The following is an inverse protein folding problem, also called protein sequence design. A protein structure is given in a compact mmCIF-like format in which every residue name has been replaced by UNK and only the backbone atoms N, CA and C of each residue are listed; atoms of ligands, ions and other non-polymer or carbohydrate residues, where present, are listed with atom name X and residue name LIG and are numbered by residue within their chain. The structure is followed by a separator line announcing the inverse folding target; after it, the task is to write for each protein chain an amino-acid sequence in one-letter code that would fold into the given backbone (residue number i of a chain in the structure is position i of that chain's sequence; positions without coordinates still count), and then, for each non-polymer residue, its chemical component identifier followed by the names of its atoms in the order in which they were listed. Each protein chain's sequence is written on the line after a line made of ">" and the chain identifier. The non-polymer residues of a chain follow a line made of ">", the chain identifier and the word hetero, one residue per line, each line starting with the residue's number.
data_IF_340884247105
#
_entry.id   IF_340884247105
#
_cell.length_a   1.000
_cell.length_b   1.000
_cell.length_c   1.000
_cell.angle_alpha   90.00
_cell.angle_beta   90.00
_cell.angle_gamma   90.00
#
_symmetry.space_group_name_H-M   'P 1'
#
loop_
_entity.id
_entity.type
_entity.pdbx_description
1 polymer ?
#
# COMPACT_ATOMS: atom_id res chain seq x y z
N UNK A 1 13.18 27.97 -24.85
CA UNK A 1 12.66 28.25 -23.81
C UNK A 1 13.31 27.12 -22.87
N UNK A 2 13.65 27.35 -21.66
CA UNK A 2 14.43 26.00 -20.67
C UNK A 2 13.13 25.43 -20.01
N UNK A 3 12.92 24.38 -19.83
CA UNK A 3 11.68 23.77 -19.83
C UNK A 3 11.69 23.69 -18.40
N UNK A 4 10.62 23.87 -17.48
CA UNK A 4 10.52 24.00 -16.10
C UNK A 4 10.48 23.02 -15.20
N UNK A 5 10.93 22.78 -14.23
CA UNK A 5 11.01 21.29 -13.43
C UNK A 5 9.38 20.90 -13.24
N UNK A 6 8.78 21.54 -12.77
CA UNK A 6 7.39 21.42 -12.31
C UNK A 6 6.10 21.56 -13.61
N UNK A 7 6.42 22.34 -14.28
CA UNK A 7 5.70 21.78 -15.94
C UNK A 7 5.96 20.27 -16.51
N UNK A 8 7.26 20.04 -16.38
CA UNK A 8 7.70 18.82 -17.19
C UNK A 8 7.29 17.85 -15.95
N UNK A 9 7.45 17.65 -14.73
CA UNK A 9 6.84 16.84 -13.73
C UNK A 9 5.49 16.28 -13.85
N UNK A 10 4.91 17.41 -14.04
CA UNK A 10 3.25 17.48 -14.60
C UNK A 10 3.19 16.58 -15.44
N UNK A 11 3.64 16.61 -16.55
CA UNK A 11 3.44 15.65 -17.70
C UNK A 11 4.08 14.33 -17.68
N UNK A 12 5.26 13.79 -16.58
CA UNK A 12 5.33 12.86 -16.59
C UNK A 12 4.50 12.06 -15.57
N UNK A 13 4.11 12.77 -14.73
CA UNK A 13 2.38 12.84 -13.72
C UNK A 13 1.50 11.83 -14.59
N UNK A 14 1.30 12.72 -15.66
CA UNK A 14 -0.20 12.70 -16.50
C UNK A 14 0.63 11.40 -17.86
N UNK A 15 1.25 11.39 -17.75
CA UNK A 15 2.17 10.13 -18.08
C UNK A 15 1.68 8.24 -17.68
N UNK A 16 1.99 8.87 -16.48
CA UNK A 16 1.87 7.60 -15.63
C UNK A 16 0.37 7.05 -14.79
N UNK A 17 -0.22 8.62 -15.05
CA UNK A 17 -1.82 7.77 -15.20
C UNK A 17 -2.52 7.45 -16.17
N UNK A 18 -1.99 7.97 -17.59
CA UNK A 18 -2.52 7.11 -18.58
C UNK A 18 -1.72 5.40 -18.90
N UNK A 19 -0.85 5.13 -18.25
CA UNK A 19 -0.27 4.23 -18.03
C UNK A 19 -0.55 3.24 -17.00
N UNK A 20 -2.02 3.86 -16.78
CA UNK A 20 -2.56 3.03 -15.17
C UNK A 20 -1.71 3.12 -14.19
N UNK A 21 -0.25 3.81 -14.05
CA UNK A 21 0.28 3.60 -12.80
C UNK A 21 0.09 4.66 -11.69
N UNK A 22 -1.36 4.66 -11.83
CA UNK A 22 -1.96 5.39 -10.70
C UNK A 22 -1.06 5.86 -9.46
N UNK A 23 -0.50 4.52 -8.67
CA UNK A 23 0.37 4.80 -7.60
C UNK A 23 1.15 5.57 -7.47
N UNK A 24 1.95 5.43 -8.36
CA UNK A 24 3.20 6.24 -9.07
C UNK A 24 2.65 7.77 -9.25
N UNK A 25 1.89 7.80 -10.03
CA UNK A 25 0.99 9.43 -10.51
C UNK A 25 0.82 10.08 -8.69
N UNK A 26 0.17 9.01 -8.05
CA UNK A 26 -0.15 9.94 -6.52
C UNK A 26 1.17 9.75 -6.05
N UNK A 27 2.23 9.20 -5.66
CA UNK A 27 2.94 9.57 -4.76
C UNK A 27 4.31 10.83 -5.19
N UNK A 28 4.03 10.80 -6.94
CA UNK A 28 4.57 11.81 -7.23
C UNK A 28 4.05 13.15 -7.47
N UNK A 29 2.95 12.92 -7.37
CA UNK A 29 2.12 14.22 -7.03
C UNK A 29 2.39 14.81 -5.48
N UNK A 30 2.17 14.30 -4.67
CA UNK A 30 2.40 14.33 -3.19
C UNK A 30 3.93 14.92 -3.08
N UNK A 31 4.60 14.27 -3.86
CA UNK A 31 5.78 14.82 -3.83
C UNK A 31 6.55 16.07 -4.16
N UNK A 32 5.37 16.22 -5.39
CA UNK A 32 5.86 17.50 -6.15
C UNK A 32 5.02 19.06 -5.25
N UNK A 33 3.83 18.70 -4.73
CA UNK A 33 3.09 19.27 -3.85
C UNK A 33 4.10 19.83 -2.90
N UNK A 34 4.53 19.08 -2.06
CA UNK A 34 5.29 19.08 -0.93
C UNK A 34 6.59 19.63 -1.46
N UNK A 35 7.09 19.67 -2.56
CA UNK A 35 8.39 20.62 -3.02
C UNK A 35 7.83 22.12 -3.21
N UNK A 36 6.93 22.24 -4.15
CA UNK A 36 6.16 23.53 -3.77
C UNK A 36 6.06 24.54 -2.87
N UNK A 37 5.48 23.92 -1.30
CA UNK A 37 5.38 24.23 -0.29
C UNK A 37 6.70 24.48 0.45
N UNK A 38 7.76 23.67 0.23
CA UNK A 38 8.90 24.39 1.00
C UNK A 38 9.48 25.31 -0.18
N UNK A 39 9.62 25.25 -1.63
CA UNK A 39 10.08 26.67 -1.94
C UNK A 39 9.05 27.75 -1.99
N UNK A 40 7.38 27.99 -1.98
CA UNK A 40 7.00 28.70 -1.91
C UNK A 40 6.70 29.41 -3.51
N UNK A 41 7.11 28.39 -4.15
CA UNK A 41 6.87 28.53 -5.39
C UNK A 41 6.42 27.58 -6.32
N UNK A 42 5.59 27.26 -7.81
CA UNK A 42 5.65 26.71 -8.77
C UNK A 42 6.06 26.58 -9.51
N UNK A 43 7.38 27.49 -9.84
CA UNK A 43 8.43 27.52 -10.45
C UNK A 43 9.61 27.07 -10.01
N UNK A 44 10.46 25.92 -10.56
CA UNK A 44 12.07 25.81 -10.39
C UNK A 44 12.54 25.53 -11.65
N UNK A 45 13.81 25.88 -12.08
CA UNK A 45 14.34 25.41 -13.18
C UNK A 45 15.58 24.12 -12.46
N UNK A 46 15.28 23.61 -13.84
CA UNK A 46 16.14 22.06 -13.93
C UNK A 46 17.81 22.27 -13.28
N UNK A 47 18.35 23.72 -13.52
CA UNK A 47 19.72 24.09 -13.11
C UNK A 47 19.67 24.43 -11.61
N UNK A 48 18.27 24.82 -10.75
CA UNK A 48 18.70 25.02 -9.08
C UNK A 48 18.12 23.67 -8.58
N UNK A 49 17.67 22.85 -9.54
CA UNK A 49 17.60 21.50 -8.83
C UNK A 49 18.60 20.56 -8.60
N UNK A 50 19.50 21.12 -7.11
CA UNK A 50 20.70 21.01 -6.95
C UNK A 50 20.88 19.85 -5.51
N UNK A 51 22.20 19.04 -5.35
CA UNK A 51 22.25 18.39 -3.71
C UNK A 51 21.47 18.81 -2.94
N UNK A 52 22.17 20.07 -2.89
CA UNK A 52 22.21 20.98 -1.51
C UNK A 52 20.83 21.26 -1.43
N UNK A 53 20.04 21.73 -2.27
CA UNK A 53 18.49 21.57 -2.78
C UNK A 53 17.48 20.84 -2.12
N UNK A 54 18.12 19.58 -2.76
CA UNK A 54 17.66 18.30 -2.01
C UNK A 54 17.14 18.02 -0.79
N UNK A 55 18.83 18.30 0.18
CA UNK A 55 19.32 17.95 1.54
C UNK A 55 18.28 19.19 2.07
N UNK A 56 18.08 20.46 1.41
CA UNK A 56 17.88 21.03 2.59
C UNK A 56 15.79 20.90 2.36
N UNK A 57 15.49 20.46 1.28
CA UNK A 57 14.15 19.61 1.27
C UNK A 57 13.72 18.83 1.99
N UNK A 58 14.75 17.69 2.33
CA UNK A 58 14.83 16.59 3.05
C UNK A 58 14.67 16.72 4.58
N UNK A 59 15.50 17.50 5.23
CA UNK A 59 15.43 19.11 6.53
C UNK A 59 14.62 19.28 6.76
N UNK A 60 13.80 20.14 5.56
CA UNK A 60 12.59 20.99 6.11
C UNK A 60 11.30 20.00 6.40
N UNK A 61 11.66 18.75 5.73
CA UNK A 61 10.21 18.07 5.79
C UNK A 61 10.74 16.99 7.32
N UNK A 62 11.55 17.24 7.85
CA UNK A 62 11.57 16.37 8.88
C UNK A 62 11.36 17.12 10.03
N UNK A 63 12.00 18.49 9.93
CA UNK A 63 11.63 19.98 10.87
C UNK A 63 10.34 20.25 10.98
N UNK A 64 9.23 19.81 10.16
CA UNK A 64 8.00 19.81 9.90
C UNK A 64 6.95 18.85 10.16
N UNK A 65 7.97 17.70 10.87
CA UNK A 65 6.94 16.56 11.38
C UNK A 65 7.25 15.26 10.94
N UNK A 66 6.87 15.56 9.72
CA UNK A 66 7.46 14.17 8.43
C UNK A 66 8.02 13.46 8.87
N UNK A 67 8.00 12.12 8.73
CA UNK A 67 8.98 10.81 8.95
C UNK A 67 9.83 11.04 7.91
N UNK A 68 11.15 10.45 8.33
CA UNK A 68 12.03 9.91 7.80
C UNK A 68 12.00 9.43 6.66
N UNK A 69 11.11 8.34 6.49
CA UNK A 69 10.50 7.33 5.22
C UNK A 69 9.92 7.67 4.58
N UNK A 70 8.76 9.35 4.57
CA UNK A 70 8.27 9.96 3.88
C UNK A 70 8.92 10.71 3.24
N UNK A 71 10.22 11.59 4.19
CA UNK A 71 10.96 12.66 3.42
C UNK A 71 11.72 11.57 2.50
N UNK A 72 12.41 10.29 2.86
CA UNK A 72 13.22 9.75 1.57
C UNK A 72 12.57 9.60 0.46
N UNK A 73 11.08 9.34 0.61
CA UNK A 73 10.02 8.79 -0.48
C UNK A 73 9.87 9.65 -1.46
N UNK A 74 9.61 11.12 -0.68
CA UNK A 74 9.56 12.31 -1.92
C UNK A 74 10.69 12.33 -2.44
N UNK A 75 11.92 12.89 -2.34
CA UNK A 75 12.84 12.65 -2.47
C UNK A 75 13.33 11.93 -3.40
N UNK A 76 13.18 10.61 -3.45
CA UNK A 76 13.33 9.62 -4.05
C UNK A 76 12.13 9.99 -5.58
N UNK A 77 11.31 10.28 -5.55
CA UNK A 77 10.37 10.57 -6.77
C UNK A 77 10.66 11.64 -7.19
N UNK A 78 11.34 12.54 -6.61
CA UNK A 78 11.86 14.08 -6.93
C UNK A 78 13.28 13.51 -7.94
N UNK A 79 13.96 12.30 -7.80
CA UNK A 79 15.14 12.18 -8.45
C UNK A 79 14.28 11.33 -9.59
N UNK A 80 13.79 10.65 -9.45
CA UNK A 80 12.83 9.52 -10.35
C UNK A 80 12.64 10.33 -11.46
N UNK A 81 11.88 11.38 -11.47
CA UNK A 81 11.31 12.44 -12.32
C UNK A 81 12.62 13.49 -13.02
N UNK A 82 13.76 13.75 -12.59
CA UNK A 82 14.93 14.09 -12.81
C UNK A 82 15.23 13.26 -14.31
N UNK A 83 15.43 11.91 -13.67
CA UNK A 83 16.16 10.55 -14.29
C UNK A 83 15.70 10.52 -15.37
N UNK A 84 14.21 11.07 -15.69
CA UNK A 84 13.48 10.77 -16.92
C UNK A 84 14.06 11.99 -17.82
N UNK A 85 14.12 13.12 -17.55
CA UNK A 85 14.78 14.65 -17.98
C UNK A 85 15.77 14.20 -18.61
N UNK A 86 16.82 13.54 -17.70
CA UNK A 86 18.35 12.78 -18.28
C UNK A 86 17.88 11.94 -19.41
N UNK A 87 16.89 10.92 -19.20
CA UNK A 87 16.52 9.95 -20.75
C UNK A 87 16.15 10.77 -22.05
N UNK A 88 15.51 12.01 -21.64
CA UNK A 88 14.95 12.62 -22.41
C UNK A 88 16.08 13.29 -23.28
N UNK A 89 17.11 13.54 -22.78
CA UNK A 89 18.08 14.66 -23.29
C UNK A 89 17.73 16.11 -23.39
N UNK A 90 16.89 16.40 -22.08
CA UNK A 90 16.59 17.55 -21.52
C UNK A 90 17.81 18.46 -20.66
N UNK A 91 18.28 17.20 -19.62
CA UNK A 91 19.29 17.98 -18.88
C UNK A 91 20.45 16.85 -18.70
N UNK A 92 21.65 17.67 -18.70
CA UNK A 92 22.56 16.24 -18.02
C UNK A 92 22.72 15.88 -17.15
N UNK A 93 23.27 14.50 -17.52
CA UNK A 93 23.61 13.36 -16.26
C UNK A 93 24.33 14.22 -15.04
N UNK A 94 23.18 14.75 -13.89
CA UNK A 94 23.69 14.60 -12.58
C UNK A 94 23.47 14.13 -11.62
N UNK A 95 23.75 13.08 -10.82
CA UNK A 95 23.71 13.09 -9.30
C UNK A 95 23.41 13.82 -8.11
N UNK A 96 21.60 13.94 -8.18
CA UNK A 96 20.76 15.07 -7.45
C UNK A 96 21.21 14.04 -5.91
N UNK A 97 20.99 12.85 -5.32
CA UNK A 97 21.36 12.34 -4.55
C UNK A 97 22.46 11.93 -3.18
N UNK A 98 23.10 12.47 -4.16
CA UNK A 98 24.84 12.22 -3.97
C UNK A 98 25.00 12.43 -2.32
N UNK A 99 25.35 12.00 -1.46
CA UNK A 99 25.70 12.39 0.20
C UNK A 99 24.65 12.73 0.79
N UNK A 100 22.90 12.59 -0.02
CA UNK A 100 22.13 12.69 0.79
C UNK A 100 22.00 11.14 1.48
N UNK A 101 22.50 10.73 2.87
CA UNK A 101 22.34 9.63 3.38
C UNK A 101 21.12 8.79 2.95
N UNK A 102 21.18 7.53 2.40
CA UNK A 102 20.28 7.13 1.98
C UNK A 102 20.49 5.19 3.19
N UNK A 103 21.47 5.22 3.78
CA UNK A 103 21.02 4.28 4.66
C UNK A 103 19.86 3.67 5.16
N UNK A 104 19.07 2.90 4.87
CA UNK A 104 17.90 2.00 5.14
C UNK A 104 18.73 1.71 6.97
N UNK A 105 17.36 1.91 7.80
CA UNK A 105 17.75 1.51 8.94
C UNK A 105 17.33 0.07 8.58
N UNK A 106 17.68 -0.69 9.01
CA UNK A 106 17.95 -1.95 9.71
C UNK A 106 16.76 -2.15 9.44
N UNK A 107 15.65 -3.36 9.10
CA UNK A 107 14.23 -3.58 8.97
C UNK A 107 14.11 -4.18 10.63
N UNK A 108 14.23 -3.70 11.39
CA UNK A 108 13.33 -3.96 13.00
C UNK A 108 12.61 -5.07 12.47
N UNK A 109 12.80 -5.60 13.48
CA UNK A 109 11.17 -6.97 13.37
C UNK A 109 10.08 -6.49 13.66
N UNK A 110 9.30 -6.49 13.40
CA UNK A 110 7.99 -5.61 13.36
C UNK A 110 7.21 -6.65 14.13
N UNK A 111 6.76 -5.93 15.23
CA UNK A 111 5.70 -7.29 15.80
C UNK A 111 4.36 -6.94 15.66
N UNK A 112 3.79 -8.44 15.50
CA UNK A 112 3.08 -9.38 15.16
C UNK A 112 2.07 -9.48 15.84
N UNK A 113 0.48 -10.09 16.01
CA UNK A 113 -0.49 -10.70 16.77
C UNK A 113 -0.08 -11.34 16.98
N UNK A 114 -0.22 -12.28 18.47
CA UNK A 114 0.42 -13.36 19.02
C UNK A 114 -0.83 -13.54 18.93
N UNK A 115 -1.30 -15.15 18.76
CA UNK A 115 -2.16 -16.71 18.73
C UNK A 115 -3.62 -15.90 19.56
N UNK A 116 -3.42 -15.34 20.75
CA UNK A 116 -4.30 -15.66 21.69
C UNK A 116 -4.79 -13.71 21.40
N UNK A 117 -4.33 -13.07 20.95
CA UNK A 117 -4.40 -11.55 20.09
C UNK A 117 -5.66 -12.02 19.16
N UNK A 118 -5.04 -12.60 18.02
CA UNK A 118 -5.39 -13.34 16.91
C UNK A 118 -7.27 -13.79 17.26
N UNK A 119 -7.04 -14.65 17.81
CA UNK A 119 -8.52 -15.62 18.98
C UNK A 119 -9.31 -14.50 19.60
N UNK A 120 -8.97 -13.32 20.20
CA UNK A 120 -9.29 -12.22 20.68
C UNK A 120 -10.39 -11.25 19.51
N UNK A 121 -9.68 -11.13 18.88
CA UNK A 121 -9.93 -10.08 17.47
C UNK A 121 -11.05 -11.07 16.42
N UNK A 122 -10.87 -12.44 16.19
CA UNK A 122 -11.75 -13.00 15.62
C UNK A 122 -13.18 -13.22 16.60
N UNK A 123 -13.15 -13.42 17.47
CA UNK A 123 -14.14 -14.21 18.84
C UNK A 123 -14.78 -12.49 19.19
N UNK A 124 -14.07 -11.16 18.48
CA UNK A 124 -14.80 -10.03 19.10
C UNK A 124 -16.07 -10.06 18.22
N UNK A 125 -17.21 -9.62 19.36
CA UNK A 125 -18.65 -9.11 19.21
C UNK A 125 -18.27 -7.70 18.25
N UNK A 126 -18.51 -7.70 16.98
CA UNK A 126 -18.81 -6.56 15.96
C UNK A 126 -20.25 -6.41 15.56
N UNK A 127 -20.59 -6.84 15.79
CA UNK A 127 -22.13 -6.85 15.39
C UNK A 127 -22.68 -5.18 15.40
N UNK A 128 -22.45 -4.54 16.50
CA UNK A 128 -22.68 -2.83 16.76
C UNK A 128 -21.70 -2.15 15.02
N UNK A 129 -21.38 -2.53 14.30
CA UNK A 129 -20.03 -1.87 13.56
C UNK A 129 -20.11 -2.55 12.49
N UNK A 130 -21.14 -2.56 11.33
CA UNK A 130 -20.36 -3.13 9.91
C UNK A 130 -19.19 -2.43 9.56
N UNK A 131 -18.79 -1.41 9.41
CA UNK A 131 -17.26 -1.53 9.35
C UNK A 131 -15.92 -2.03 9.85
N UNK A 132 -15.90 -2.10 11.49
CA UNK A 132 -15.16 -2.50 11.78
C UNK A 132 -15.63 -4.48 11.56
N UNK A 133 -16.58 -5.05 11.78
CA UNK A 133 -16.55 -6.15 11.10
C UNK A 133 -16.04 -6.62 9.67
N UNK A 134 -15.88 -5.97 8.59
CA UNK A 134 -15.81 -6.01 7.57
C UNK A 134 -14.13 -5.64 7.58
N UNK A 135 -13.75 -5.07 8.32
CA UNK A 135 -12.33 -4.75 8.48
C UNK A 135 -11.25 -5.80 8.73
N UNK A 136 -12.10 -6.65 9.98
CA UNK A 136 -11.60 -7.95 10.86
C UNK A 136 -11.77 -9.16 9.90
N UNK A 137 -12.68 -9.14 9.38
CA UNK A 137 -12.85 -10.18 8.03
C UNK A 137 -12.06 -10.23 7.03
N UNK A 138 -11.71 -9.07 6.41
CA UNK A 138 -10.64 -8.75 5.60
C UNK A 138 -9.38 -9.39 5.92
N UNK A 139 -8.85 -8.97 7.00
CA UNK A 139 -7.58 -9.21 8.02
C UNK A 139 -7.49 -10.64 8.12
N UNK A 140 -8.95 -11.40 8.59
CA UNK A 140 -8.57 -12.74 9.05
C UNK A 140 -8.66 -13.37 7.48
N UNK A 141 -9.77 -13.10 6.09
CA UNK A 141 -9.18 -13.26 5.00
C UNK A 141 -7.99 -13.39 4.42
N UNK A 142 -6.99 -12.46 4.34
CA UNK A 142 -5.99 -12.48 4.06
C UNK A 142 -5.10 -13.92 4.87
N UNK A 143 -4.99 -13.73 6.38
CA UNK A 143 -4.81 -14.72 7.38
C UNK A 143 -4.82 -16.16 6.76
N UNK A 144 -6.09 -16.57 6.87
CA UNK A 144 -6.84 -17.91 6.02
C UNK A 144 -5.73 -17.96 4.33
N UNK A 145 -5.71 -17.05 3.46
CA UNK A 145 -5.52 -16.92 2.25
C UNK A 145 -3.64 -16.85 2.76
N UNK A 146 -3.15 -17.31 3.31
CA UNK A 146 -2.00 -17.12 3.74
C UNK A 146 -1.33 -16.24 3.31
N UNK A 147 -1.73 -15.18 3.53
CA UNK A 147 -1.21 -13.54 2.88
C UNK A 147 -1.45 -12.85 1.77
N UNK A 148 -2.49 -13.34 1.58
CA UNK A 148 -3.24 -12.56 0.16
C UNK A 148 -3.14 -11.14 0.48
N UNK A 149 -2.21 -10.46 -0.48
CA UNK A 149 -2.40 -8.39 -0.33
C UNK A 149 -3.88 -7.91 -0.27
N UNK A 150 -3.81 -6.75 0.55
CA UNK A 150 -5.27 -6.50 0.11
C UNK A 150 -5.35 -6.07 -1.74
N UNK A 151 -4.46 -5.43 -2.48
CA UNK A 151 -4.67 -5.58 -3.77
C UNK A 151 -5.34 -6.35 -4.14
N UNK A 152 -4.99 -7.71 -4.06
CA UNK A 152 -4.99 -9.08 -4.93
C UNK A 152 -6.53 -9.20 -4.59
N UNK A 153 -6.48 -9.49 -3.16
CA UNK A 153 -7.76 -9.49 -2.40
C UNK A 153 -8.94 -8.77 -3.18
N UNK A 154 -8.72 -7.85 -3.47
CA UNK A 154 -9.70 -6.82 -4.37
C UNK A 154 -10.05 -7.32 -5.65
N UNK A 155 -9.11 -8.01 -6.21
CA UNK A 155 -9.26 -8.47 -7.73
C UNK A 155 -9.60 -9.83 -7.92
N UNK A 156 -9.56 -10.71 -6.67
CA UNK A 156 -10.18 -12.21 -6.68
C UNK A 156 -11.07 -12.11 -7.12
N UNK A 157 -12.05 -12.93 -8.18
CA UNK A 157 -13.05 -13.50 -8.92
C UNK A 157 -13.81 -14.77 -8.07
N UNK A 158 -15.34 -14.44 -8.09
CA UNK A 158 -16.30 -15.26 -7.66
C UNK A 158 -15.57 -16.75 -8.19
N UNK A 159 -15.26 -16.77 -9.78
CA UNK A 159 -14.85 -17.85 -10.50
C UNK A 159 -13.51 -18.35 -10.12
N UNK A 160 -12.71 -17.72 -9.74
CA UNK A 160 -11.46 -17.74 -8.72
C UNK A 160 -11.34 -19.46 -7.90
N UNK A 161 -12.19 -19.61 -6.96
CA UNK A 161 -12.88 -20.54 -6.01
C UNK A 161 -13.47 -21.63 -6.85
N UNK A 162 -12.56 -22.50 -6.94
CA UNK A 162 -13.03 -24.09 -7.47
C UNK A 162 -12.78 -25.20 -7.30
N UNK A 163 -13.37 -26.34 -6.46
CA UNK A 163 -12.81 -27.69 -6.41
C UNK A 163 -12.24 -27.38 -5.06
N UNK A 164 -12.84 -27.04 -3.86
CA UNK A 164 -11.75 -26.34 -2.47
C UNK A 164 -10.73 -25.82 -2.83
N UNK A 165 -10.65 -25.00 -3.49
CA UNK A 165 -9.37 -23.99 -4.41
C UNK A 165 -9.63 -22.80 -4.48
N UNK A 166 -8.65 -21.66 -3.68
CA UNK A 166 -9.15 -20.35 -4.57
C UNK A 166 -7.39 -20.07 -5.50
N UNK A 167 -7.35 -20.26 -6.96
CA UNK A 167 -6.37 -19.66 -7.77
C UNK A 167 -6.85 -18.31 -7.97
N UNK A 168 -5.21 -17.44 -8.08
CA UNK A 168 -5.54 -15.91 -8.33
C UNK A 168 -3.99 -15.40 -9.11
N UNK A 169 -3.98 -14.77 -9.68
CA UNK A 169 -3.01 -14.11 -10.32
C UNK A 169 -2.38 -12.80 -9.06
N UNK A 170 -1.60 -12.35 -8.45
CA UNK A 170 -1.22 -11.16 -8.25
C UNK A 170 -0.79 -10.39 -8.84
N UNK A 171 -1.25 -8.89 -7.98
CA UNK A 171 -1.33 -7.43 -9.01
C UNK A 171 -0.20 -7.15 -9.27
N UNK A 172 1.48 -8.09 -9.29
CA UNK A 172 2.42 -7.78 -9.18
C UNK A 172 2.58 -8.08 -10.48
N UNK A 173 3.47 -7.53 -11.80
CA UNK A 173 3.85 -7.57 -13.01
C UNK A 173 4.68 -8.87 -12.84
N UNK A 174 4.60 -9.77 -13.32
CA UNK A 174 5.70 -11.05 -14.16
C UNK A 174 5.24 -11.61 -12.70
N UNK A 175 4.35 -11.51 -11.40
CA UNK A 175 3.97 -13.05 -11.13
C UNK A 175 3.33 -14.10 -11.30
N UNK A 176 3.72 -15.14 -11.03
CA UNK A 176 2.61 -16.27 -11.25
C UNK A 176 1.46 -16.60 -10.66
N UNK A 177 0.26 -17.66 -11.13
CA UNK A 177 -0.62 -17.92 -10.26
C UNK A 177 -0.23 -18.41 -8.84
N UNK A 178 -1.57 -18.43 -7.70
CA UNK A 178 -0.95 -18.62 -6.40
C UNK A 178 -2.33 -19.25 -6.12
N UNK A 179 -2.11 -20.61 -5.56
CA UNK A 179 -3.23 -21.37 -5.21
C UNK A 179 -3.40 -21.84 -4.04
N UNK A 180 -4.55 -21.47 -3.01
CA UNK A 180 -4.22 -21.30 -1.73
C UNK A 180 -5.82 -22.73 -1.62
N UNK A 181 -6.03 -23.30 -0.19
CA UNK A 181 -7.02 -24.06 0.09
C UNK A 181 -8.05 -23.34 0.26
N UNK A 182 -9.13 -23.47 -0.13
CA UNK A 182 -10.11 -22.86 0.15
C UNK A 182 -11.04 -23.63 1.73
N UNK A 183 -11.00 -22.81 2.56
CA UNK A 183 -11.76 -23.31 3.84
C UNK A 183 -13.33 -22.19 4.13
N UNK A 184 -13.73 -23.61 5.22
CA UNK A 184 -14.85 -22.99 5.72
C UNK A 184 -14.93 -21.66 6.41
N UNK A 185 -13.84 -20.88 7.15
CA UNK A 185 -13.48 -19.74 7.35
C UNK A 185 -13.65 -18.65 6.55
N UNK A 186 -12.82 -18.87 4.98
CA UNK A 186 -12.90 -18.33 4.20
C UNK A 186 -14.66 -17.89 3.70
N UNK A 187 -15.22 -18.86 3.35
CA UNK A 187 -16.44 -19.15 2.77
C UNK A 187 -17.45 -18.41 3.69
N UNK A 188 -17.31 -18.59 4.95
CA UNK A 188 -18.18 -17.68 5.74
C UNK A 188 -17.92 -16.23 6.10
N UNK A 189 -16.54 -15.69 5.87
CA UNK A 189 -16.47 -14.33 5.34
C UNK A 189 -17.12 -13.87 4.20
N UNK A 190 -16.81 -14.10 3.03
CA UNK A 190 -17.71 -14.27 1.78
C UNK A 190 -19.43 -14.16 1.59
N UNK A 191 -20.09 -15.23 2.90
CA UNK A 191 -21.43 -15.29 2.89
C UNK A 191 -21.54 -13.79 3.53
N UNK A 192 -20.86 -13.64 4.84
CA UNK A 192 -21.33 -12.15 5.70
C UNK A 192 -21.15 -11.16 4.61
N UNK A 193 -20.28 -11.02 3.83
CA UNK A 193 -20.32 -10.06 2.97
C UNK A 193 -20.31 -10.08 1.49
N UNK A 194 -21.53 -10.38 1.08
CA UNK A 194 -21.95 -10.83 -0.46
C UNK A 194 -21.53 -9.37 -1.15
N UNK A 195 -20.84 -9.80 -2.10
CA UNK A 195 -20.80 -9.05 -3.58
C UNK A 195 -21.54 -8.55 -4.54
N UNK A 196 -22.12 -7.79 -5.22
CA UNK A 196 -23.38 -7.42 -5.96
C UNK A 196 -22.10 -7.39 -7.66
N UNK A 197 -20.71 -7.83 -7.60
CA UNK A 197 -19.87 -7.57 -9.03
C UNK A 197 -19.32 -9.13 -8.91
N UNK A 198 -18.93 -9.31 -10.13
CA UNK A 198 -17.97 -10.39 -10.77
C UNK A 198 -16.90 -10.82 -9.17
N UNK A 199 -16.65 -9.75 -8.70
CA UNK A 199 -15.53 -9.91 -7.07
C UNK A 199 -15.58 -10.95 -6.41
N UNK A 200 -15.05 -11.35 -5.85
CA UNK A 200 -15.15 -12.18 -4.58
C UNK A 200 -15.79 -11.38 -3.35
N UNK A 201 -15.36 -10.39 -2.95
CA UNK A 201 -15.46 -9.46 -1.63
C UNK A 201 -15.38 -8.05 -2.19
N UNK A 202 -16.77 -7.48 -1.48
CA UNK A 202 -17.16 -6.10 -2.21
C UNK A 202 -16.46 -5.08 -1.89
N UNK A 203 -15.08 -4.95 -2.50
CA UNK A 203 -14.32 -3.97 -2.62
C UNK A 203 -14.00 -3.51 -3.77
N UNK A 204 -14.51 -3.81 -4.85
CA UNK A 204 -14.57 -3.19 -6.08
C UNK A 204 -15.70 -3.13 -6.30
N UNK A 205 -16.47 -2.22 -6.96
CA UNK A 205 -17.84 -1.82 -7.37
C UNK A 205 -18.42 -2.33 -8.38
N UNK A 206 -17.07 -1.74 -9.85
CA UNK A 206 -17.26 -1.69 -10.77
C UNK A 206 -15.76 -2.48 -11.40
N UNK A 207 -16.18 -2.56 -12.97
CA UNK A 207 -14.53 -3.06 -13.70
C UNK A 207 -13.54 -1.74 -14.32
N UNK A 208 -13.84 -0.77 -13.78
CA UNK A 208 -13.48 0.77 -14.23
C UNK A 208 -11.82 0.91 -13.70
N UNK A 209 -10.80 0.63 -14.44
CA UNK A 209 -9.59 0.92 -13.86
C UNK A 209 -9.16 1.65 -12.73
N UNK A 210 -9.65 2.98 -13.20
CA UNK A 210 -9.53 4.13 -12.65
C UNK A 210 -10.91 4.50 -11.27
N UNK A 211 -11.99 3.93 -11.34
CA UNK A 211 -12.57 3.18 -10.08
C UNK A 211 -12.42 2.26 -9.04
N UNK A 212 -11.72 1.26 -9.62
CA UNK A 212 -11.27 0.68 -8.70
C UNK A 212 -10.01 0.96 -8.28
N UNK A 213 -8.90 1.45 -8.57
CA UNK A 213 -8.06 2.41 -7.57
C UNK A 213 -8.40 3.19 -6.51
N UNK A 214 -9.66 4.09 -6.78
CA UNK A 214 -10.45 4.62 -5.99
C UNK A 214 -11.15 4.16 -4.39
N UNK A 215 -11.70 2.93 -5.03
CA UNK A 215 -12.10 1.69 -4.48
C UNK A 215 -11.37 1.44 -3.37
N UNK A 216 -10.34 0.78 -3.76
CA UNK A 216 -9.23 0.16 -2.70
C UNK A 216 -8.34 0.84 -2.32
N UNK A 217 -8.30 2.66 -2.63
CA UNK A 217 -7.98 3.24 -2.07
C UNK A 217 -8.93 3.84 -0.53
N UNK A 218 -9.86 3.85 -0.76
CA UNK A 218 -11.05 4.17 0.12
C UNK A 218 -11.20 2.75 1.22
N UNK A 219 -11.58 1.77 0.50
CA UNK A 219 -11.78 0.50 1.69
C UNK A 219 -10.49 0.57 2.51
N UNK A 220 -9.10 0.94 1.98
CA UNK A 220 -8.46 0.25 2.74
C UNK A 220 -8.11 1.31 3.87
N UNK A 221 -8.24 2.94 3.27
CA UNK A 221 -8.22 4.17 4.54
C UNK A 221 -9.31 3.55 5.28
N UNK A 222 -10.33 3.12 5.06
CA UNK A 222 -11.37 2.77 5.90
C UNK A 222 -11.26 1.92 6.83
N UNK A 223 -10.58 0.69 6.43
CA UNK A 223 -10.02 -0.47 7.41
C UNK A 223 -8.85 -0.31 8.36
N UNK A 224 -8.09 0.47 7.75
CA UNK A 224 -6.91 1.02 8.53
C UNK A 224 -7.73 1.84 10.04
N UNK A 225 -8.76 2.49 9.79
CA UNK A 225 -9.23 3.30 10.67
C UNK A 225 -10.11 2.47 11.69
N UNK A 226 -10.80 1.66 11.32
CA UNK A 226 -11.12 0.24 11.73
C UNK A 226 -10.69 -0.63 12.89
N UNK A 227 -9.17 -1.25 12.24
CA UNK A 227 -8.57 -1.79 13.13
C UNK A 227 -7.62 -1.18 13.78
N UNK A 228 -7.74 0.14 14.14
CA UNK A 228 -7.32 0.79 15.42
C UNK A 228 -8.21 1.14 16.19
N UNK A 229 -9.55 1.04 15.79
CA UNK A 229 -10.63 0.94 16.60
C UNK A 229 -10.78 -0.98 17.35
N UNK A 230 -10.61 -1.50 16.81
CA UNK A 230 -10.51 -3.10 16.92
C UNK A 230 -9.57 -3.07 17.97
N UNK A 231 -8.29 -3.26 17.66
CA UNK A 231 -7.36 -2.75 18.13
C UNK A 231 -7.59 -2.51 20.09
N UNK A 232 -8.25 -1.36 19.94
CA UNK A 232 -8.54 -0.87 21.11
C UNK A 232 -9.55 -1.67 22.07
N UNK A 233 -10.82 -2.32 21.12
CA UNK A 233 -11.78 -2.86 22.04
C UNK A 233 -11.39 -4.08 22.14
N UNK A 234 -10.51 -5.09 21.47
CA UNK A 234 -9.59 -5.93 21.80
C UNK A 234 -8.49 -6.23 22.73
N UNK A 235 -8.32 -5.29 22.90
CA UNK A 235 -6.72 -5.00 23.79
C UNK A 235 -5.66 -5.69 23.44
N UNK A 236 -6.03 -5.34 21.78
CA UNK A 236 -3.94 -6.19 21.12
C UNK A 236 -2.59 -4.70 21.37
N UNK A 237 -1.85 -5.82 21.71
CA UNK A 237 -0.55 -5.05 21.74
C UNK A 237 -0.25 -4.73 20.44
N UNK A 238 -0.60 -4.31 19.54
CA UNK A 238 -0.32 -3.56 18.38
C UNK A 238 -1.63 -3.37 17.54
N UNK A 239 -1.54 -2.50 16.68
CA UNK A 239 -2.85 -2.16 15.82
C UNK A 239 -2.41 -3.32 14.52
N UNK A 240 -3.30 -4.00 14.14
CA UNK A 240 -3.39 -5.23 13.05
C UNK A 240 -3.64 -4.47 11.69
N UNK A 241 -2.13 -4.44 10.74
CA UNK A 241 -1.89 -3.90 9.41
C UNK A 241 -1.42 -5.44 8.56
N UNK A 242 -2.27 -5.16 7.58
CA UNK A 242 -1.90 -6.17 5.76
C UNK A 242 -0.89 -6.37 5.83
N UNK A 243 0.54 -5.49 6.61
CA UNK A 243 1.52 -6.18 6.26
C UNK A 243 2.49 -7.13 7.24
N UNK A 244 1.77 -7.26 8.40
CA UNK A 244 1.68 -8.46 9.51
C UNK A 244 1.47 -9.52 9.07
N UNK A 245 0.50 -9.78 8.17
CA UNK A 245 -0.57 -10.93 7.80
C UNK A 245 0.63 -12.18 7.07
N UNK A 246 1.90 -11.72 6.38
CA UNK A 246 2.53 -12.76 6.08
C UNK A 246 3.78 -13.21 7.18
N UNK A 247 3.86 -12.48 7.92
CA UNK A 247 4.83 -12.50 9.14
C UNK A 247 4.27 -13.21 10.13
N UNK A 248 2.63 -13.00 10.13
CA UNK A 248 2.14 -13.94 11.05
C UNK A 248 1.59 -15.69 10.31
N UNK A 249 1.59 -15.70 9.12
CA UNK A 249 1.26 -16.71 8.46
C UNK A 249 2.88 -17.66 8.59
N UNK A 250 3.81 -16.86 8.40
CA UNK A 250 5.38 -17.67 8.27
C UNK A 250 5.96 -18.10 9.55
N UNK A 251 4.95 -17.73 10.76
CA UNK A 251 5.11 -17.74 12.22
C UNK A 251 4.53 -18.76 12.24
N UNK A 252 3.25 -19.31 12.28
CA UNK A 252 2.45 -20.49 12.30
C UNK A 252 2.97 -21.40 11.73
N UNK A 253 3.85 -21.33 10.58
CA UNK A 253 4.32 -22.38 9.71
C UNK A 253 5.68 -22.95 10.33
N UNK A 254 6.57 -22.05 11.19
CA UNK A 254 7.79 -22.18 12.00
C UNK A 254 7.85 -22.53 13.41
N UNK A 255 6.18 -22.81 14.05
CA UNK A 255 5.69 -22.97 15.22
C UNK A 255 5.79 -24.91 15.00
N UNK A 256 5.26 -25.70 13.82
CA UNK A 256 4.57 -26.45 13.65
C UNK A 256 3.26 -26.57 13.98
N UNK A 257 2.24 -25.25 14.08
CA UNK A 257 1.36 -24.91 14.44
C UNK A 257 0.16 -24.43 13.72
N UNK A 258 0.53 -24.64 12.55
CA UNK A 258 -0.15 -24.73 11.26
C UNK A 258 -1.65 -25.00 11.18
N UNK A 259 -2.48 -26.29 12.44
CA UNK A 259 -3.41 -26.72 12.56
C UNK A 259 -4.27 -25.88 13.46
N UNK A 260 -3.56 -24.39 14.29
CA UNK A 260 -4.46 -23.53 15.46
C UNK A 260 -4.81 -21.98 14.61
N UNK A 261 -4.44 -22.41 13.65
CA UNK A 261 -4.54 -20.89 12.88
C UNK A 261 -5.71 -20.80 11.74
N UNK A 262 -6.06 -21.65 11.25
CA UNK A 262 -7.35 -22.35 10.41
C UNK A 262 -8.31 -22.74 11.11
#
# INVERSE_FOLDING_TARGET
>A
MKTDFFTFSRQVIEQATTDGRFNLAHNRTAALRCLELFLGSDHLSFDELTTHLMASFKRWMTDNGRKESTARLYINQVNAIYNVAIKEGIVPKRQLLDGIGSAMPARQARRILTEEELRRMRNADLSDSKPMSFARDLFLFSVYGRGISFTDMAYIKKNDVRGGTLTYTPQLAGASSVTVPWDAAMQKIVDRHPSTTVYLLPILKSDNEEAAHRNIRQVRENMVRALKHIAMKCDLSVVPSMYMVKDIYQRAIDSVCVSKII
#
